data_IF_773440092425
#
_entry.id   IF_773440092425
#
_cell.length_a   1.000
_cell.length_b   1.000
_cell.length_c   1.000
_cell.angle_alpha   90.00
_cell.angle_beta   90.00
_cell.angle_gamma   90.00
#
_symmetry.space_group_name_H-M   'P 1'
#
loop_
_entity.id
_entity.type
_entity.pdbx_description
1 polymer ?
#
# COMPACT_ATOMS: atom_id res chain seq x y z
N UNK A 1 -45.73 0.30 26.40
CA UNK A 1 -45.24 1.26 25.39
C UNK A 1 -44.20 2.17 25.50
N UNK A 2 -42.67 2.01 25.56
CA UNK A 2 -41.52 2.74 25.91
C UNK A 2 -40.74 2.63 25.00
N UNK A 3 -40.56 3.83 23.96
CA UNK A 3 -39.76 4.00 22.75
C UNK A 3 -37.88 4.47 23.49
N UNK A 4 -37.46 3.74 23.33
CA UNK A 4 -36.26 4.21 23.28
C UNK A 4 -35.18 4.26 22.07
N UNK A 5 -36.00 5.30 21.02
CA UNK A 5 -35.62 5.71 20.28
C UNK A 5 -34.46 6.46 19.81
N UNK A 6 -33.09 6.26 19.62
CA UNK A 6 -32.04 6.53 18.77
C UNK A 6 -31.21 7.85 19.13
N UNK A 7 -30.14 8.19 19.31
CA UNK A 7 -29.81 9.02 18.91
C UNK A 7 -27.78 8.79 19.77
N UNK A 8 -27.02 7.73 19.53
CA UNK A 8 -25.66 7.71 19.28
C UNK A 8 -25.68 8.54 18.74
N UNK A 9 -25.48 9.75 18.08
CA UNK A 9 -24.92 10.69 17.05
C UNK A 9 -23.45 10.05 16.45
N UNK A 10 -23.94 9.75 14.90
CA UNK A 10 -22.79 9.45 14.04
C UNK A 10 -21.65 10.47 13.69
N UNK A 11 -21.34 10.92 14.57
CA UNK A 11 -19.51 11.36 14.83
C UNK A 11 -19.02 10.11 13.78
N UNK A 12 -19.07 10.33 12.45
CA UNK A 12 -18.14 10.07 11.70
C UNK A 12 -16.58 10.54 11.99
N UNK A 13 -16.04 10.09 13.34
CA UNK A 13 -14.84 10.61 13.69
C UNK A 13 -14.10 10.39 12.32
N UNK A 14 -13.56 11.25 11.99
CA UNK A 14 -12.72 11.26 10.37
C UNK A 14 -11.77 10.70 11.11
N UNK A 15 -11.61 9.35 10.03
CA UNK A 15 -10.61 8.12 10.43
C UNK A 15 -9.33 8.66 10.61
N UNK A 16 -8.72 8.86 12.24
CA UNK A 16 -7.46 9.80 12.34
C UNK A 16 -6.27 9.63 11.53
N UNK A 17 -6.03 10.44 10.97
CA UNK A 17 -5.69 10.86 9.29
C UNK A 17 -4.02 9.95 9.59
N UNK A 18 -3.23 8.49 9.68
CA UNK A 18 -2.50 7.58 9.28
C UNK A 18 -1.94 8.30 7.99
N UNK A 19 -2.29 9.56 7.94
CA UNK A 19 -1.72 10.29 6.44
C UNK A 19 -0.99 10.11 6.02
N UNK A 20 0.42 10.23 7.06
CA UNK A 20 1.51 10.28 7.16
C UNK A 20 1.98 9.24 6.38
N UNK A 21 1.83 8.07 7.15
CA UNK A 21 2.40 6.62 6.88
C UNK A 21 1.63 6.15 5.61
N UNK A 22 0.27 6.55 5.01
CA UNK A 22 0.29 6.31 4.07
C UNK A 22 0.56 7.17 2.97
N UNK A 23 0.91 8.36 2.84
CA UNK A 23 1.57 9.05 1.64
C UNK A 23 2.93 8.70 1.56
N UNK A 24 3.88 8.20 3.13
CA UNK A 24 5.12 7.19 2.69
C UNK A 24 5.20 6.07 1.75
N UNK A 25 4.22 5.10 1.91
CA UNK A 25 4.01 4.45 1.21
C UNK A 25 3.74 4.55 -0.16
N UNK A 26 2.79 5.57 -0.65
CA UNK A 26 2.40 6.21 -2.10
C UNK A 26 3.38 7.19 -2.58
N UNK A 27 4.23 7.65 -1.50
CA UNK A 27 5.65 7.97 -2.28
C UNK A 27 6.46 7.24 -2.45
N UNK A 28 6.83 5.99 -2.13
CA UNK A 28 7.87 4.87 -2.12
C UNK A 28 7.39 4.55 -3.53
N UNK A 29 5.55 3.80 -3.59
CA UNK A 29 5.01 3.18 -4.59
C UNK A 29 5.57 3.98 -6.07
N UNK A 30 4.83 5.37 -6.27
CA UNK A 30 5.45 6.25 -7.07
C UNK A 30 6.82 6.74 -7.79
N UNK A 31 7.73 6.68 -6.79
CA UNK A 31 9.21 6.84 -7.04
C UNK A 31 9.62 5.06 -7.58
N UNK A 32 9.15 3.76 -7.35
CA UNK A 32 9.48 2.47 -7.64
C UNK A 32 9.19 2.81 -9.03
N UNK A 33 7.52 3.19 -9.37
CA UNK A 33 7.31 3.19 -10.71
C UNK A 33 7.54 4.49 -11.76
N UNK A 34 8.67 5.61 -11.18
CA UNK A 34 9.51 5.95 -11.92
C UNK A 34 10.64 5.47 -12.09
N UNK A 35 11.00 4.95 -11.54
CA UNK A 35 12.56 4.44 -11.69
C UNK A 35 12.61 2.93 -12.49
N UNK A 36 11.80 2.25 -12.25
CA UNK A 36 11.28 1.66 -13.04
C UNK A 36 11.24 1.77 -14.32
N UNK A 37 10.54 2.76 -15.01
CA UNK A 37 9.99 3.47 -16.16
C UNK A 37 11.54 3.89 -16.85
N UNK A 38 12.29 4.36 -16.10
CA UNK A 38 13.34 5.16 -16.66
C UNK A 38 14.28 3.38 -17.45
N UNK A 39 13.92 2.43 -16.47
CA UNK A 39 14.72 1.10 -16.68
C UNK A 39 14.17 0.91 -17.69
N UNK A 40 12.90 0.93 -18.43
CA UNK A 40 12.43 0.30 -19.58
C UNK A 40 12.96 1.17 -20.83
N UNK A 41 12.85 2.81 -20.12
CA UNK A 41 13.32 3.61 -21.51
C UNK A 41 15.06 3.79 -21.76
N UNK A 42 15.38 3.21 -20.64
CA UNK A 42 16.82 2.60 -20.70
C UNK A 42 17.58 1.35 -21.65
N UNK A 43 16.46 0.59 -21.38
CA UNK A 43 16.88 -0.70 -21.58
C UNK A 43 17.28 -1.78 -20.41
N UNK A 44 17.70 -0.91 -19.64
CA UNK A 44 18.41 -1.51 -18.15
C UNK A 44 17.90 -2.53 -17.18
N UNK A 45 18.26 -3.50 -16.95
CA UNK A 45 17.14 -4.51 -16.20
C UNK A 45 17.65 -4.19 -14.95
N UNK A 46 19.04 -4.28 -14.75
CA UNK A 46 19.64 -3.71 -12.96
C UNK A 46 18.91 -2.19 -12.55
N UNK A 47 18.31 -1.20 -13.69
CA UNK A 47 18.01 0.03 -13.15
C UNK A 47 15.90 -0.77 -13.10
N UNK A 48 15.58 -1.13 -13.93
CA UNK A 48 13.86 -1.93 -14.25
C UNK A 48 14.11 -3.00 -12.50
N UNK A 49 14.99 -3.62 -12.16
CA UNK A 49 15.01 -4.20 -10.53
C UNK A 49 14.99 -3.66 -9.70
N UNK A 50 15.85 -2.57 -9.71
CA UNK A 50 15.63 -1.72 -8.71
C UNK A 50 14.42 -0.72 -8.51
N UNK A 51 14.02 -0.70 -9.39
CA UNK A 51 12.12 0.05 -9.59
C UNK A 51 11.12 -1.15 -8.69
N UNK A 52 11.10 -2.28 -9.03
CA UNK A 52 10.96 -3.34 -8.34
C UNK A 52 11.11 -3.83 -6.72
N UNK A 53 12.53 -3.54 -6.19
CA UNK A 53 13.05 -3.56 -4.86
C UNK A 53 12.59 -2.29 -4.22
N UNK A 54 12.32 -1.04 -5.05
CA UNK A 54 11.65 0.33 -4.43
C UNK A 54 10.12 -0.59 -4.27
N UNK A 55 9.52 -1.41 -4.88
CA UNK A 55 7.85 -1.83 -4.91
C UNK A 55 7.82 -2.29 -3.62
N UNK A 56 8.76 -3.49 -3.52
CA UNK A 56 8.76 -4.11 -2.22
C UNK A 56 9.37 -3.85 -1.12
N UNK A 57 9.75 -2.89 -0.95
CA UNK A 57 10.13 -1.93 -0.05
C UNK A 57 8.72 -1.04 0.80
N UNK A 58 7.85 -0.65 -0.56
CA UNK A 58 6.92 0.02 -0.40
C UNK A 58 5.66 -1.13 0.30
N UNK A 59 5.67 -2.21 -0.17
CA UNK A 59 4.90 -3.30 0.43
C UNK A 59 5.40 -3.46 1.89
N UNK A 60 6.68 -3.74 2.02
CA UNK A 60 7.08 -3.98 3.37
C UNK A 60 6.60 -3.18 4.56
N UNK A 61 6.85 -1.57 4.35
CA UNK A 61 6.31 -0.33 4.96
C UNK A 61 4.49 -0.33 5.16
N UNK A 62 3.85 -0.56 4.71
CA UNK A 62 2.40 -1.26 3.93
C UNK A 62 2.06 -2.10 4.83
N UNK A 63 2.70 -3.55 5.14
CA UNK A 63 2.53 -4.66 5.82
C UNK A 63 2.59 -4.01 7.47
N UNK A 64 4.11 -3.14 7.47
CA UNK A 64 4.31 -2.50 8.98
C UNK A 64 3.51 -1.60 9.15
N UNK A 65 2.62 -0.85 8.93
CA UNK A 65 1.35 0.21 9.02
C UNK A 65 0.39 -0.72 9.17
N UNK A 66 0.08 -1.55 8.53
CA UNK A 66 -1.28 -2.60 8.92
C UNK A 66 -1.14 -3.89 9.84
N UNK A 67 -0.06 -4.01 10.49
CA UNK A 67 0.25 -4.83 11.75
C UNK A 67 0.42 -3.87 12.70
N UNK A 68 0.78 -2.71 12.41
CA UNK A 68 0.53 -1.94 13.54
C UNK A 68 -1.36 -1.34 13.66
N UNK A 69 -2.04 -1.64 12.80
CA UNK A 69 -3.22 -0.87 12.76
C UNK A 69 -4.11 -1.93 13.73
N UNK A 70 -3.82 -3.67 13.15
CA UNK A 70 -4.44 -4.27 13.75
C UNK A 70 -3.95 -4.56 15.22
N UNK A 71 -2.78 -4.12 15.72
CA UNK A 71 -2.48 -4.66 16.34
C UNK A 71 -3.10 -3.50 18.10
N UNK A 72 -3.66 -2.18 17.55
CA UNK A 72 -4.61 -1.21 18.24
C UNK A 72 -6.14 -1.72 18.12
N UNK A 73 -6.68 -2.32 17.19
CA UNK A 73 -7.97 -2.75 16.83
C UNK A 73 -8.27 -3.76 16.26
N UNK A 74 -8.23 -4.83 16.87
CA UNK A 74 -7.80 -6.18 16.60
C UNK A 74 -9.37 -6.79 15.81
N UNK A 75 -10.50 -6.11 16.62
CA UNK A 75 -11.57 -5.98 15.93
C UNK A 75 -11.53 -5.45 14.54
N UNK A 76 -10.62 -5.15 13.46
CA UNK A 76 -10.84 -4.80 12.50
C UNK A 76 -10.15 -5.04 11.61
N UNK A 77 -9.66 -6.50 12.19
CA UNK A 77 -8.55 -7.46 10.71
C UNK A 77 -8.99 -7.67 9.73
N UNK A 78 -10.42 -8.56 9.96
CA UNK A 78 -11.51 -8.76 8.95
C UNK A 78 -11.91 -7.88 7.86
N UNK A 79 -12.31 -6.34 8.81
CA UNK A 79 -12.66 -5.21 7.69
C UNK A 79 -11.50 -4.93 6.92
N UNK A 80 -12.55 -4.43 5.66
CA UNK A 80 -11.48 -3.78 4.76
C UNK A 80 -10.97 -2.32 5.43
N UNK A 81 -10.10 -2.11 6.18
CA UNK A 81 -9.32 -1.12 6.89
C UNK A 81 -8.25 -0.22 5.47
N UNK A 82 -8.22 0.84 6.07
CA UNK A 82 -7.14 1.77 4.85
C UNK A 82 -5.59 1.08 4.92
N UNK A 83 -4.81 0.69 5.85
CA UNK A 83 -3.66 0.04 6.01
C UNK A 83 -3.85 -1.05 4.89
N UNK A 84 -4.53 -2.05 5.20
CA UNK A 84 -5.06 -3.55 4.20
C UNK A 84 -4.89 -2.57 3.24
N UNK A 85 -6.11 -2.13 2.43
CA UNK A 85 -5.56 -1.64 1.10
C UNK A 85 -4.69 -1.21 1.06
N UNK A 86 -3.96 -0.12 1.14
CA UNK A 86 -2.79 0.46 0.98
C UNK A 86 -1.64 -0.89 0.80
N UNK A 87 -1.40 -1.72 1.45
CA UNK A 87 -0.86 -3.19 1.65
C UNK A 87 -0.89 -3.65 0.24
N UNK A 88 -2.29 -4.12 -0.23
CA UNK A 88 -2.46 -5.10 -1.22
C UNK A 88 -2.02 -4.26 -2.67
N UNK A 89 -2.35 -2.95 -3.20
CA UNK A 89 -1.68 -1.65 -4.12
C UNK A 89 -0.51 -1.89 -3.82
N UNK A 90 0.18 -1.80 -3.11
CA UNK A 90 1.86 -1.72 -2.75
C UNK A 90 2.65 -2.95 -3.63
N UNK A 91 1.83 -4.48 -2.67
CA UNK A 91 2.27 -5.52 -2.60
C UNK A 91 1.91 -5.75 -4.60
N UNK A 92 0.81 -5.62 -4.83
CA UNK A 92 0.14 -5.61 -6.83
C UNK A 92 1.01 -4.23 -7.63
N UNK A 93 1.39 -3.57 -6.68
CA UNK A 93 2.54 -2.89 -7.85
C UNK A 93 3.91 -3.29 -7.74
N UNK A 94 4.83 -3.94 -6.49
CA UNK A 94 5.87 -4.54 -6.68
C UNK A 94 5.65 -5.88 -7.34
N UNK A 95 4.47 -7.26 -7.47
CA UNK A 95 4.38 -8.36 -7.75
C UNK A 95 4.55 -7.89 -9.53
N UNK A 96 4.16 -6.78 -9.87
CA UNK A 96 3.38 -6.45 -11.89
C UNK A 96 4.94 -5.86 -11.72
N UNK A 97 5.43 -5.11 -11.21
CA UNK A 97 7.10 -4.64 -11.59
C UNK A 97 8.41 -5.90 -11.58
N UNK A 98 8.23 -6.51 -10.61
CA UNK A 98 9.08 -7.68 -10.53
C UNK A 98 8.80 -8.94 -11.89
N UNK A 99 7.60 -8.74 -12.13
CA UNK A 99 7.01 -9.81 -13.28
C UNK A 99 7.04 -9.10 -14.66
N UNK A 100 7.28 -7.88 -15.11
CA UNK A 100 7.60 -7.06 -16.17
C UNK A 100 9.22 -6.91 -16.29
N UNK A 101 10.20 -6.99 -14.82
CA UNK A 101 11.53 -7.19 -15.25
C UNK A 101 11.59 -8.55 -15.06
N UNK A 102 11.48 -9.50 -15.16
CA UNK A 102 11.53 -10.74 -15.14
C UNK A 102 11.20 -11.16 -16.89
N UNK A 103 9.77 -11.14 -17.15
CA UNK A 103 9.62 -11.24 -18.47
C UNK A 103 10.31 -10.05 -19.63
N UNK A 104 10.92 -8.93 -18.93
CA UNK A 104 11.81 -7.87 -19.91
C UNK A 104 13.59 -8.92 -20.15
N UNK A 105 13.33 -9.57 -18.83
CA UNK A 105 15.15 -10.22 -18.77
C UNK A 105 15.09 -12.16 -19.72
N UNK A 106 13.98 -11.84 -20.21
CA UNK A 106 13.77 -12.88 -21.25
C UNK A 106 13.10 -12.74 -22.78
N UNK A 107 13.13 -11.53 -23.12
CA UNK A 107 12.78 -11.06 -24.18
C UNK A 107 14.19 -10.74 -24.73
#
# INVERSE_FOLDING_TARGET
MSLSGIRKSGKKVPLPTDGLRRVAVQVLDVLALMVFFVGIGMGELLVMAAGAALGWAATGLAYHNFQRDVAKRPDRRDAMSVPKMSMYIAFTVAAALTLMTALSALA
#
